data_IF_732576289022
#
_entry.id   IF_732576289022
#
_cell.length_a   1.000
_cell.length_b   1.000
_cell.length_c   1.000
_cell.angle_alpha   90.00
_cell.angle_beta   90.00
_cell.angle_gamma   90.00
#
_symmetry.space_group_name_H-M   'P 1'
#
loop_
_entity.id
_entity.type
_entity.pdbx_description
1 polymer ?
#
# COMPACT_ATOMS: atom_id res chain seq x y z
N UNK A 1 -2.56 1.91 8.09
CA UNK A 1 -3.17 1.57 7.22
C UNK A 1 -5.25 0.65 7.09
N UNK A 2 -5.83 1.43 6.44
CA UNK A 2 -6.94 1.29 6.54
C UNK A 2 -7.48 0.84 4.76
N UNK A 3 -8.36 -0.81 4.79
CA UNK A 3 -8.23 -1.10 3.48
C UNK A 3 -10.08 -1.45 3.18
N UNK A 4 -10.39 -1.50 2.92
CA UNK A 4 -12.18 -1.54 2.02
C UNK A 4 -11.94 -1.83 1.39
N UNK A 5 -12.63 -2.89 0.71
CA UNK A 5 -12.81 -4.00 -0.48
C UNK A 5 -14.56 -4.32 -0.61
N UNK A 6 -15.07 -3.48 -1.72
CA UNK A 6 -15.95 -3.68 -1.81
C UNK A 6 -16.10 -4.11 -3.49
N UNK A 7 -17.16 -2.68 -4.51
CA UNK A 7 -16.86 -3.06 -6.00
C UNK A 7 -15.17 -2.65 -6.48
N UNK A 8 -14.61 -2.19 -5.39
CA UNK A 8 -12.67 -2.05 -5.94
C UNK A 8 -12.03 -2.12 -4.55
N UNK A 9 -10.90 -2.71 -4.22
CA UNK A 9 -9.79 -2.39 -3.40
C UNK A 9 -9.55 -0.97 -3.64
N UNK A 10 -9.69 -0.52 -1.53
CA UNK A 10 -9.42 1.11 -1.29
C UNK A 10 -8.26 0.70 -0.68
N UNK A 11 -7.16 1.34 -0.14
CA UNK A 11 -5.83 1.48 0.63
C UNK A 11 -6.16 3.16 1.11
N UNK A 12 -6.41 2.90 2.03
CA UNK A 12 -6.12 4.64 2.79
C UNK A 12 -4.45 4.52 4.03
N UNK A 13 -3.80 5.88 3.63
CA UNK A 13 -2.53 5.94 4.62
C UNK A 13 -3.06 6.74 5.06
N UNK A 14 -2.82 6.95 6.70
CA UNK A 14 -2.71 7.85 8.00
C UNK A 14 -1.61 8.42 8.18
N UNK A 15 -1.45 9.31 8.57
CA UNK A 15 -0.06 10.31 9.05
C UNK A 15 0.85 9.16 9.71
N UNK A 16 0.83 8.23 10.27
CA UNK A 16 1.80 7.10 10.69
C UNK A 16 2.20 6.34 10.08
N UNK A 17 1.59 6.09 8.73
CA UNK A 17 1.79 4.92 7.64
C UNK A 17 2.34 5.68 6.44
N UNK A 18 2.53 7.24 6.49
CA UNK A 18 3.23 8.19 5.52
C UNK A 18 4.49 8.23 6.41
N UNK A 19 5.04 8.49 7.36
CA UNK A 19 6.20 8.19 8.69
C UNK A 19 6.58 7.24 8.37
N UNK A 20 6.07 6.20 8.51
CA UNK A 20 6.89 4.71 8.11
C UNK A 20 7.15 4.64 6.67
N UNK A 21 6.34 4.62 5.67
CA UNK A 21 7.18 4.83 4.49
C UNK A 21 8.44 5.72 4.36
N UNK A 22 8.19 6.97 4.95
CA UNK A 22 9.50 6.93 4.63
C UNK A 22 10.63 7.13 5.30
N UNK A 23 10.67 6.36 6.70
CA UNK A 23 11.75 6.31 7.17
C UNK A 23 11.78 4.63 6.89
N UNK A 24 11.24 3.54 6.94
CA UNK A 24 11.33 2.24 6.28
C UNK A 24 11.20 1.96 5.37
N UNK A 25 10.75 2.86 4.17
CA UNK A 25 10.25 2.44 2.56
C UNK A 25 9.78 1.46 2.36
N UNK A 26 8.81 0.89 3.10
CA UNK A 26 7.63 -0.35 3.28
C UNK A 26 6.74 -0.06 4.43
N UNK A 27 5.99 -0.04 4.25
CA UNK A 27 4.67 -0.77 5.21
C UNK A 27 3.97 -2.10 4.59
N UNK A 28 3.92 -3.27 5.26
CA UNK A 28 2.47 -3.78 5.09
C UNK A 28 1.66 -4.28 6.02
N UNK A 29 0.26 -5.21 5.36
CA UNK A 29 -0.38 -5.45 6.28
C UNK A 29 -1.26 -6.37 6.24
N UNK A 30 -1.49 -7.77 6.71
CA UNK A 30 -1.90 -8.69 6.57
C UNK A 30 -3.76 -9.18 6.76
N UNK A 31 -4.26 -9.89 6.29
CA UNK A 31 -5.65 -10.20 7.03
C UNK A 31 -6.25 -11.40 5.94
N UNK A 32 -6.96 -12.51 6.81
CA UNK A 32 -7.94 -13.16 6.58
C UNK A 32 -9.32 -13.07 6.12
N UNK A 33 -9.46 -13.37 4.86
CA UNK A 33 -10.44 -13.53 4.24
C UNK A 33 -11.03 -14.99 4.22
N UNK A 34 -12.08 -15.23 5.18
CA UNK A 34 -12.79 -16.21 5.63
C UNK A 34 -11.51 -16.84 6.84
N UNK A 35 -11.38 -18.16 6.53
CA UNK A 35 -10.76 -19.03 7.96
C UNK A 35 -9.44 -19.55 7.35
N UNK A 36 -9.25 -20.19 6.16
CA UNK A 36 -8.18 -20.13 5.26
C UNK A 36 -7.09 -19.59 4.37
N UNK A 37 -7.84 -18.41 3.98
CA UNK A 37 -7.27 -17.48 3.07
C UNK A 37 -6.72 -15.91 4.11
N UNK A 38 -5.05 -16.18 4.02
CA UNK A 38 -4.30 -15.10 4.49
C UNK A 38 -3.99 -13.87 3.19
N UNK A 39 -4.45 -12.86 3.01
CA UNK A 39 -4.15 -12.05 2.03
C UNK A 39 -3.12 -10.54 2.87
N UNK A 40 -2.13 -10.49 1.96
CA UNK A 40 -1.40 -9.00 2.01
C UNK A 40 -1.02 -7.92 0.85
N UNK A 41 -1.06 -6.79 1.88
CA UNK A 41 -1.06 -5.80 1.01
C UNK A 41 -0.28 -4.89 1.35
N UNK A 42 1.05 -5.05 0.44
CA UNK A 42 2.43 -3.97 0.92
C UNK A 42 2.38 -2.86 -0.13
N UNK A 43 2.74 -1.84 0.59
CA UNK A 43 3.22 -0.13 0.26
C UNK A 43 4.95 -0.05 -0.26
N UNK A 44 5.41 -0.14 -1.07
CA UNK A 44 6.72 0.03 -1.16
C UNK A 44 6.81 1.36 -1.76
N UNK A 45 7.93 2.14 -1.10
CA UNK A 45 8.28 3.53 -1.55
C UNK A 45 9.64 3.53 -2.83
N UNK A 46 8.88 3.65 -3.56
CA UNK A 46 10.25 3.34 -5.33
C UNK A 46 10.56 4.81 -5.75
N UNK A 47 11.80 5.11 -6.10
CA UNK A 47 12.27 6.39 -6.65
C UNK A 47 12.21 6.00 -7.92
N UNK A 48 12.60 4.79 -8.55
CA UNK A 48 13.33 4.32 -9.81
C UNK A 48 12.02 3.98 -10.97
N UNK A 49 10.63 4.46 -10.25
CA UNK A 49 9.72 4.32 -11.48
C UNK A 49 9.67 5.50 -11.77
N UNK A 50 8.53 5.98 -12.96
CA UNK A 50 8.09 7.14 -13.50
C UNK A 50 6.74 6.89 -13.10
N UNK A 51 6.33 6.44 -12.50
CA UNK A 51 4.43 6.86 -11.59
C UNK A 51 4.29 5.19 -10.96
N UNK A 52 3.10 5.48 -10.33
CA UNK A 52 2.78 4.76 -9.24
C UNK A 52 2.26 3.75 -10.06
N UNK A 53 2.79 2.08 -9.52
CA UNK A 53 1.96 1.27 -10.04
C UNK A 53 1.63 -0.10 -9.23
N UNK A 54 0.95 -1.07 -9.98
CA UNK A 54 0.39 -2.08 -8.84
C UNK A 54 0.98 -3.49 -9.44
N UNK A 55 0.80 -4.29 -8.20
CA UNK A 55 1.35 -5.81 -9.15
C UNK A 55 0.30 -6.88 -8.14
N UNK A 56 -0.07 -7.71 -8.42
CA UNK A 56 -0.93 -8.83 -7.67
C UNK A 56 -0.55 -10.09 -8.22
N UNK A 57 -0.13 -10.69 -6.94
CA UNK A 57 -0.17 -12.33 -7.07
C UNK A 57 -1.57 -12.54 -6.14
N UNK A 58 -1.24 -14.38 -6.10
CA UNK A 58 -2.25 -14.71 -5.37
C UNK A 58 -2.63 -14.75 -4.00
N UNK A 59 -1.45 -13.96 -3.43
CA UNK A 59 -2.11 -13.83 -1.79
C UNK A 59 -1.40 -12.50 -1.76
N UNK A 60 -0.78 -11.47 -2.73
CA UNK A 60 -0.31 -10.57 -2.14
C UNK A 60 -0.96 -9.39 -3.30
N UNK A 61 -0.72 -8.12 -2.63
CA UNK A 61 -1.03 -6.93 -3.61
C UNK A 61 0.25 -5.81 -3.37
N UNK A 62 0.83 -5.44 -4.12
CA UNK A 62 1.59 -4.53 -4.12
C UNK A 62 1.71 -3.23 -4.80
N UNK A 63 2.02 -2.44 -3.97
CA UNK A 63 1.56 -0.96 -4.73
C UNK A 63 3.00 0.03 -4.53
N UNK A 64 3.96 -0.28 -5.64
CA UNK A 64 4.90 0.82 -6.32
C UNK A 64 4.55 2.12 -5.84
N UNK A 65 5.25 2.69 -5.18
CA UNK A 65 4.41 4.28 -4.81
C UNK A 65 5.81 5.23 -5.12
N UNK A 66 5.12 5.98 -6.01
CA UNK A 66 6.52 6.82 -6.03
C UNK A 66 6.44 8.28 -5.21
N UNK A 67 8.01 8.63 -4.86
CA UNK A 67 8.27 9.97 -3.97
C UNK A 67 6.96 10.70 -4.22
N UNK A 68 6.74 11.31 -5.68
CA UNK A 68 6.10 12.54 -5.73
C UNK A 68 4.22 12.07 -5.56
N UNK A 69 4.28 10.73 -5.55
CA UNK A 69 2.60 10.47 -5.22
C UNK A 69 2.44 10.46 -3.70
N UNK A 70 3.58 10.31 -2.97
CA UNK A 70 3.75 9.94 -1.47
C UNK A 70 3.24 11.60 -0.97
N UNK A 71 4.59 12.59 -2.05
CA UNK A 71 4.11 14.14 -1.03
C UNK A 71 2.63 14.64 -1.37
N UNK A 72 1.72 14.32 -2.79
CA UNK A 72 0.46 14.36 -2.69
C UNK A 72 -0.52 14.25 -1.46
N UNK A 73 0.06 12.58 -1.55
CA UNK A 73 -1.05 12.05 0.00
C UNK A 73 -0.27 13.10 1.44
N UNK A 74 0.84 13.48 1.59
CA UNK A 74 0.97 14.33 2.50
C UNK A 74 0.31 15.74 2.60
N UNK A 75 0.16 15.88 1.30
CA UNK A 75 -0.31 17.63 1.28
C UNK A 75 -2.27 17.75 1.52
N UNK A 76 -2.59 16.49 1.82
CA UNK A 76 -4.33 16.74 2.13
C UNK A 76 -4.27 16.93 3.54
#
# INVERSE_FOLDING_TARGET
MNIRIENELRVRLDQSDLQQLLKAKMIEKSFSIGKQFLFTIQVLLTETIPQTTTSLSSQKYVIHLTVDDLEKLQQR
#
